data_IF_940222282491
#
_entry.id   IF_940222282491
#
_cell.length_a   1.000
_cell.length_b   1.000
_cell.length_c   1.000
_cell.angle_alpha   90.00
_cell.angle_beta   90.00
_cell.angle_gamma   90.00
#
_symmetry.space_group_name_H-M   'P 1'
#
loop_
_entity.id
_entity.type
_entity.pdbx_description
1 polymer ?
#
# COMPACT_ATOMS: atom_id res chain seq x y z
N UNK A 1 28.49 -20.16 80.10
CA UNK A 1 28.49 -21.70 79.81
C UNK A 1 29.50 -21.25 78.28
N UNK A 2 30.54 -21.54 78.19
CA UNK A 2 31.15 -22.35 77.47
C UNK A 2 30.98 -22.69 76.30
N UNK A 3 31.62 -22.90 74.77
CA UNK A 3 32.97 -22.69 74.90
C UNK A 3 33.30 -23.36 73.37
N UNK A 4 34.19 -22.51 72.42
CA UNK A 4 35.53 -22.30 72.19
C UNK A 4 35.85 -22.80 70.72
N UNK A 5 36.89 -22.64 70.04
CA UNK A 5 37.74 -23.41 69.59
C UNK A 5 37.90 -23.66 67.88
N UNK A 6 38.58 -22.58 67.15
CA UNK A 6 39.89 -22.73 66.79
C UNK A 6 40.74 -22.07 66.01
N UNK A 7 41.89 -20.84 66.28
CA UNK A 7 42.88 -21.14 65.28
C UNK A 7 43.06 -20.26 64.01
N UNK A 8 43.69 -19.47 63.79
CA UNK A 8 44.54 -18.59 64.18
C UNK A 8 45.67 -18.83 62.41
N UNK A 9 46.19 -17.54 62.13
CA UNK A 9 47.42 -17.11 61.01
C UNK A 9 47.49 -16.30 60.08
N UNK A 10 47.73 -15.35 59.92
CA UNK A 10 49.24 -14.34 59.83
C UNK A 10 49.60 -14.49 58.38
N UNK A 11 49.99 -12.94 58.33
CA UNK A 11 50.83 -12.32 56.43
C UNK A 11 50.12 -12.34 55.69
N UNK A 12 50.06 -11.07 55.04
CA UNK A 12 50.94 -9.70 55.55
C UNK A 12 51.15 -8.72 54.51
N UNK A 13 51.51 -7.36 54.06
CA UNK A 13 52.13 -6.71 53.32
C UNK A 13 51.28 -5.63 52.83
N UNK A 14 51.72 -4.41 53.10
CA UNK A 14 51.23 -3.07 52.08
C UNK A 14 51.41 -3.18 51.27
N UNK A 15 50.23 -2.27 50.33
CA UNK A 15 50.22 -1.94 49.06
C UNK A 15 49.42 -0.62 49.27
N UNK A 16 50.43 0.66 48.99
CA UNK A 16 49.98 1.98 48.63
C UNK A 16 48.77 1.71 47.36
N UNK A 17 47.15 1.63 47.46
CA UNK A 17 46.67 2.28 46.18
C UNK A 17 46.13 3.79 46.15
N UNK A 18 47.17 4.54 44.84
CA UNK A 18 47.00 5.90 44.99
C UNK A 18 45.83 5.90 43.97
N UNK A 19 44.86 6.41 44.33
CA UNK A 19 43.94 7.29 43.56
C UNK A 19 44.26 7.47 42.25
N UNK A 20 43.78 7.16 40.87
CA UNK A 20 44.07 7.28 39.75
C UNK A 20 42.51 7.93 39.03
N UNK A 21 42.20 8.86 39.00
CA UNK A 21 40.65 9.47 38.28
C UNK A 21 40.78 8.83 36.68
N UNK A 22 40.37 7.68 36.32
CA UNK A 22 40.00 7.62 34.93
C UNK A 22 39.27 8.50 33.93
N UNK A 23 39.59 9.21 33.76
CA UNK A 23 38.13 9.75 32.45
C UNK A 23 38.02 8.59 31.69
N UNK A 24 36.31 8.02 32.00
CA UNK A 24 36.09 7.58 30.99
C UNK A 24 35.64 8.44 29.66
N UNK A 25 36.17 7.53 28.28
CA UNK A 25 35.92 8.08 26.82
C UNK A 25 34.57 7.20 27.09
N UNK A 26 34.00 7.85 26.50
CA UNK A 26 32.46 7.38 26.65
C UNK A 26 32.72 6.57 25.26
N UNK A 27 33.26 5.20 24.95
CA UNK A 27 33.42 4.83 23.50
C UNK A 27 31.29 4.33 23.03
N UNK A 28 31.41 5.26 21.80
CA UNK A 28 30.08 5.24 21.15
C UNK A 28 30.21 3.83 20.66
N UNK A 29 29.13 3.27 21.40
CA UNK A 29 28.57 1.61 20.72
C UNK A 29 28.34 2.13 19.14
N UNK A 30 29.25 1.42 17.93
CA UNK A 30 28.84 1.03 16.88
C UNK A 30 27.56 0.04 17.06
N UNK A 31 26.73 0.61 16.68
CA UNK A 31 25.94 -0.13 16.52
C UNK A 31 25.98 -0.95 14.66
N UNK A 32 26.38 -2.13 15.03
CA UNK A 32 26.27 -2.59 13.52
C UNK A 32 24.81 -1.98 12.96
N UNK A 33 25.25 -1.67 11.73
CA UNK A 33 24.35 -1.58 10.99
C UNK A 33 23.98 -2.79 10.35
N UNK A 34 23.13 -3.68 10.98
CA UNK A 34 22.65 -4.05 9.78
C UNK A 34 21.99 -3.83 8.44
N UNK A 35 23.49 -3.63 7.26
CA UNK A 35 23.16 -3.29 6.29
C UNK A 35 22.01 -4.09 5.61
N UNK A 36 20.73 -3.81 5.54
CA UNK A 36 19.91 -4.65 4.51
C UNK A 36 20.47 -4.67 3.21
N UNK A 37 20.08 -6.37 2.42
CA UNK A 37 20.95 -6.85 1.60
C UNK A 37 21.08 -5.63 0.43
N UNK A 38 22.02 -5.22 -0.60
CA UNK A 38 22.27 -3.99 -1.27
C UNK A 38 21.28 -4.04 -2.16
N UNK A 39 20.19 -4.69 -2.32
CA UNK A 39 19.08 -4.83 -3.37
C UNK A 39 17.94 -4.53 -3.20
N UNK A 40 17.81 -3.80 -1.91
CA UNK A 40 16.59 -2.85 -1.69
C UNK A 40 16.74 -1.67 -1.51
N UNK A 41 18.18 -0.98 -1.77
CA UNK A 41 17.97 0.36 -1.78
C UNK A 41 16.86 1.26 -2.18
N UNK A 42 16.34 2.26 -1.34
CA UNK A 42 15.72 3.30 -2.20
C UNK A 42 16.29 4.01 -3.06
N UNK A 43 15.73 3.86 -4.11
CA UNK A 43 16.51 5.30 -5.44
C UNK A 43 16.47 6.62 -4.70
N UNK A 44 17.33 7.55 -4.94
CA UNK A 44 17.59 8.94 -4.36
C UNK A 44 15.82 9.67 -4.46
N UNK A 45 15.55 9.69 -3.40
CA UNK A 45 14.51 10.83 -3.09
C UNK A 45 13.79 11.98 -3.96
N UNK A 46 12.57 11.85 -4.18
CA UNK A 46 12.07 12.69 -5.14
C UNK A 46 11.89 13.77 -3.86
N UNK A 47 10.93 15.01 -3.95
CA UNK A 47 10.49 16.16 -3.12
C UNK A 47 9.19 15.11 -2.22
N UNK A 48 8.30 14.79 -2.48
CA UNK A 48 7.26 13.78 -2.17
C UNK A 48 7.68 12.31 -2.69
N UNK A 49 7.45 11.32 -1.59
CA UNK A 49 7.72 10.01 -2.02
C UNK A 49 6.44 9.22 -1.19
N UNK A 50 6.05 8.71 -2.47
CA UNK A 50 4.70 7.50 -2.35
C UNK A 50 5.30 6.06 -2.34
N UNK A 51 4.92 5.11 -1.50
CA UNK A 51 4.85 4.11 -1.13
C UNK A 51 3.50 3.41 -2.06
N UNK A 52 3.45 2.43 -2.90
CA UNK A 52 2.08 2.06 -3.02
C UNK A 52 2.47 0.68 -3.05
N UNK A 53 1.24 -0.42 -2.14
CA UNK A 53 1.13 -1.45 -1.99
C UNK A 53 -0.25 -1.94 -2.43
N UNK A 54 -0.75 -3.47 -2.41
CA UNK A 54 -2.11 -3.85 -2.83
C UNK A 54 -2.40 -5.50 -2.74
N UNK A 55 -3.36 -5.61 -2.26
CA UNK A 55 -3.93 -6.96 -1.94
C UNK A 55 -2.96 -7.75 -1.48
N UNK A 56 -2.48 -7.16 0.12
CA UNK A 56 -2.36 -8.05 0.78
C UNK A 56 -2.48 -9.18 1.48
N UNK A 57 -3.96 -9.31 1.47
CA UNK A 57 -4.34 -10.41 2.03
C UNK A 57 -4.20 -12.31 1.93
N UNK A 58 -4.36 -12.80 2.49
CA UNK A 58 -4.17 -14.54 1.92
C UNK A 58 -5.79 -14.85 1.58
N UNK A 59 -5.91 -16.32 1.80
CA UNK A 59 -7.05 -17.10 1.83
C UNK A 59 -8.03 -16.54 2.84
N UNK A 60 -9.29 -16.83 2.27
CA UNK A 60 -10.62 -16.24 2.97
C UNK A 60 -10.32 -16.53 4.26
N UNK A 61 -10.62 -15.30 5.08
CA UNK A 61 -10.81 -15.99 6.36
C UNK A 61 -9.80 -15.66 7.52
N UNK A 62 -8.80 -15.37 6.82
CA UNK A 62 -7.21 -15.28 7.15
C UNK A 62 -7.10 -14.30 8.18
N UNK A 63 -6.47 -14.46 9.03
CA UNK A 63 -6.05 -13.35 10.61
C UNK A 63 -4.21 -13.72 10.80
N UNK A 64 -3.53 -13.81 9.49
CA UNK A 64 -2.25 -13.77 9.36
C UNK A 64 -1.96 -13.14 7.88
N UNK A 65 -0.72 -12.78 7.71
CA UNK A 65 -0.08 -12.51 6.17
C UNK A 65 1.20 -13.67 6.00
N UNK A 66 1.84 -13.39 5.10
CA UNK A 66 2.56 -13.87 4.01
C UNK A 66 3.65 -13.03 4.84
N UNK A 67 4.94 -13.61 4.48
CA UNK A 67 6.60 -13.56 5.47
C UNK A 67 6.76 -11.48 4.50
N UNK A 68 6.39 -12.09 2.96
CA UNK A 68 6.60 -11.17 2.18
C UNK A 68 5.92 -9.88 2.46
N UNK A 69 4.39 -9.45 2.46
CA UNK A 69 4.01 -8.47 3.18
C UNK A 69 4.45 -8.04 4.63
N UNK A 70 4.26 -8.91 5.45
CA UNK A 70 5.14 -8.35 7.50
C UNK A 70 6.50 -7.62 6.66
N UNK A 71 7.89 -8.49 5.61
CA UNK A 71 8.56 -7.98 5.27
C UNK A 71 8.82 -6.73 4.67
N UNK A 72 7.87 -6.82 3.82
CA UNK A 72 7.59 -5.16 2.99
C UNK A 72 7.21 -3.59 4.11
N UNK A 73 6.50 -4.23 5.05
CA UNK A 73 6.09 -3.54 6.17
C UNK A 73 7.34 -2.93 7.05
N UNK A 74 7.84 -3.99 7.55
CA UNK A 74 8.90 -3.55 8.14
C UNK A 74 10.58 -2.73 7.11
N UNK A 75 10.16 -2.71 5.95
CA UNK A 75 10.72 -1.75 5.01
C UNK A 75 10.41 -0.56 4.81
N UNK A 76 9.51 -0.51 4.82
CA UNK A 76 8.80 0.74 4.57
C UNK A 76 9.44 2.10 5.11
N UNK A 77 9.44 1.79 6.45
CA UNK A 77 10.30 3.34 7.17
C UNK A 77 11.47 3.61 6.74
N UNK A 78 12.16 2.61 6.53
CA UNK A 78 14.27 2.86 6.14
C UNK A 78 14.11 3.49 4.65
N UNK A 79 12.79 3.66 4.24
CA UNK A 79 12.79 4.19 2.87
C UNK A 79 11.98 5.71 2.86
N UNK A 80 11.35 6.23 4.24
CA UNK A 80 11.48 7.58 4.63
C UNK A 80 10.01 8.04 3.62
N UNK A 81 8.98 7.71 3.67
CA UNK A 81 7.79 7.59 2.58
C UNK A 81 6.93 8.98 2.96
N UNK A 82 6.19 9.86 2.43
CA UNK A 82 5.25 10.74 3.29
C UNK A 82 4.36 10.33 3.26
N UNK A 83 4.17 9.06 2.13
CA UNK A 83 2.52 8.70 1.96
C UNK A 83 2.20 7.10 2.15
N UNK A 84 1.61 6.28 2.34
CA UNK A 84 1.77 4.75 1.86
C UNK A 84 0.30 4.70 1.25
N UNK A 85 0.57 4.18 0.00
CA UNK A 85 -1.11 4.04 -0.65
C UNK A 85 -1.04 2.42 -0.48
N UNK A 86 -2.55 2.19 -0.52
CA UNK A 86 -2.77 0.78 -0.29
C UNK A 86 -4.43 0.81 -1.37
N UNK A 87 -3.93 0.33 -2.33
CA UNK A 87 -4.59 -0.16 -3.68
C UNK A 87 -5.57 -1.76 -3.42
N UNK A 88 -6.08 -1.58 -2.26
CA UNK A 88 -7.49 -2.45 -1.82
C UNK A 88 -6.78 -4.02 -1.24
N UNK A 89 -7.89 -4.27 -0.85
CA UNK A 89 -7.17 -6.26 -0.34
C UNK A 89 -6.69 -6.11 0.54
N UNK A 90 -7.25 -5.06 1.93
CA UNK A 90 -5.98 -5.28 2.85
C UNK A 90 -6.38 -6.76 3.76
N UNK A 91 -7.47 -7.60 4.05
CA UNK A 91 -7.94 -8.67 4.59
C UNK A 91 -9.03 -9.45 3.72
N UNK A 92 -8.90 -10.71 4.03
CA UNK A 92 -9.37 -11.46 3.09
C UNK A 92 -10.98 -11.89 2.97
N UNK A 93 -11.94 -10.86 2.89
CA UNK A 93 -13.54 -11.28 3.34
C UNK A 93 -14.10 -11.77 2.06
N UNK A 94 -15.68 -11.48 2.01
CA UNK A 94 -16.06 -11.72 0.70
C UNK A 94 -16.45 -12.91 0.77
N UNK A 95 -16.87 -14.08 1.59
CA UNK A 95 -16.80 -15.23 2.08
C UNK A 95 -18.37 -15.51 2.62
N UNK A 96 -19.57 -16.00 2.39
CA UNK A 96 -20.67 -15.68 3.11
C UNK A 96 -20.97 -16.93 4.29
N UNK A 97 -19.72 -17.37 4.12
CA UNK A 97 -20.16 -18.23 5.78
C UNK A 97 -19.03 -17.76 6.67
N UNK A 98 -18.35 -16.84 6.08
CA UNK A 98 -17.79 -15.65 7.80
C UNK A 98 -18.52 -14.82 8.22
N UNK A 99 -18.16 -14.86 10.00
CA UNK A 99 -18.89 -14.66 10.85
C UNK A 99 -18.50 -12.72 11.01
N UNK A 100 -19.47 -12.43 11.55
CA UNK A 100 -18.72 -10.76 12.05
C UNK A 100 -17.88 -10.80 12.94
N UNK A 101 -17.71 -11.95 13.87
CA UNK A 101 -16.07 -12.05 14.74
C UNK A 101 -15.29 -12.51 14.03
N UNK A 102 -15.80 -13.36 12.75
CA UNK A 102 -14.26 -13.45 11.98
C UNK A 102 -13.78 -12.78 11.05
N UNK A 103 -14.78 -12.01 10.96
CA UNK A 103 -14.21 -10.23 10.17
C UNK A 103 -13.55 -9.72 10.94
N UNK A 104 -14.12 -9.41 12.57
CA UNK A 104 -13.73 -8.59 13.19
C UNK A 104 -11.80 -9.10 13.38
N UNK A 105 -11.43 -10.40 14.07
CA UNK A 105 -10.29 -10.83 13.82
C UNK A 105 -9.29 -10.76 12.81
N UNK A 106 -10.01 -10.48 11.68
CA UNK A 106 -9.27 -10.21 10.33
C UNK A 106 -9.00 -9.03 10.61
N UNK A 107 -9.44 -7.60 10.72
CA UNK A 107 -9.28 -6.07 10.88
C UNK A 107 -8.57 -6.44 12.08
N UNK A 108 -8.72 -7.06 13.05
CA UNK A 108 -7.43 -6.76 14.07
C UNK A 108 -6.11 -7.73 14.03
N UNK A 109 -6.05 -8.32 12.38
CA UNK A 109 -4.92 -8.81 12.37
C UNK A 109 -4.63 -7.71 11.62
N UNK A 110 -5.08 -6.96 10.42
CA UNK A 110 -4.81 -5.86 9.89
C UNK A 110 -4.22 -4.69 10.43
N UNK A 111 -4.42 -4.35 11.58
CA UNK A 111 -4.44 -3.60 12.73
C UNK A 111 -2.52 -4.45 13.46
N UNK A 112 -2.59 -5.19 13.83
CA UNK A 112 -1.26 -5.90 14.15
C UNK A 112 -0.25 -5.89 13.34
N UNK A 113 -0.21 -6.35 11.98
CA UNK A 113 0.60 -6.70 11.46
C UNK A 113 1.14 -5.55 10.27
N UNK A 114 0.23 -4.90 9.82
CA UNK A 114 0.03 -3.51 8.93
C UNK A 114 -0.47 -2.02 9.76
N UNK A 115 -1.23 -1.97 9.91
CA UNK A 115 -1.71 -0.29 10.26
C UNK A 115 -0.89 0.16 11.38
N UNK A 116 -0.48 -0.56 12.59
CA UNK A 116 0.14 -0.43 13.76
C UNK A 116 1.48 0.05 13.87
N UNK A 117 2.42 -0.98 12.70
CA UNK A 117 3.90 -0.84 11.97
C UNK A 117 3.76 0.78 11.83
N UNK A 118 3.15 1.10 11.11
CA UNK A 118 2.59 2.25 9.88
C UNK A 118 2.97 3.80 10.81
N UNK A 119 1.77 3.47 11.87
CA UNK A 119 1.68 4.10 12.56
C UNK A 119 2.33 4.61 13.80
N UNK A 120 3.07 3.41 13.91
CA UNK A 120 4.09 3.83 15.24
C UNK A 120 5.63 4.15 14.35
N UNK A 121 5.80 4.12 13.11
CA UNK A 121 6.47 5.33 12.10
C UNK A 121 5.98 6.73 11.90
N UNK A 122 5.15 6.79 12.35
CA UNK A 122 4.70 8.13 11.92
C UNK A 122 4.10 8.28 10.35
N UNK A 123 3.73 7.10 10.07
CA UNK A 123 3.40 7.35 8.33
C UNK A 123 2.41 7.57 8.07
N UNK A 124 2.19 8.41 7.30
CA UNK A 124 0.41 8.37 6.90
C UNK A 124 0.39 7.28 5.66
N UNK A 125 -0.85 6.90 6.28
CA UNK A 125 -1.83 5.52 5.48
C UNK A 125 -3.06 6.17 4.87
N UNK A 126 -2.85 6.14 3.61
CA UNK A 126 -4.46 6.59 2.56
C UNK A 126 -4.37 5.27 1.98
N UNK A 127 -6.23 4.32 1.55
CA UNK A 127 -6.58 3.71 0.82
C UNK A 127 -8.03 3.45 0.42
N UNK A 128 -8.32 2.29 -1.09
CA UNK A 128 -9.31 2.31 -1.11
C UNK A 128 -9.72 1.12 -0.42
N UNK A 129 -11.09 0.36 -0.52
CA UNK A 129 -11.24 -1.28 -0.20
C UNK A 129 -11.19 -1.37 -1.31
N UNK A 130 -10.91 -3.04 -1.43
CA UNK A 130 -10.95 -4.04 -2.21
C UNK A 130 -12.52 -4.70 -1.63
N UNK A 131 -12.41 -6.09 -2.80
CA UNK A 131 -13.42 -6.45 -2.88
C UNK A 131 -13.66 -7.19 -1.55
N UNK A 132 -12.50 -7.97 -1.57
CA UNK A 132 -12.20 -8.87 0.23
C UNK A 132 -12.64 -7.95 1.83
N UNK A 133 -12.22 -6.67 1.19
CA UNK A 133 -12.10 -5.87 2.24
C UNK A 133 -13.64 -5.01 2.66
N UNK A 134 -14.07 -5.36 1.69
CA UNK A 134 -15.62 -4.39 1.50
C UNK A 134 -16.48 -4.35 0.16
N UNK A 135 -16.51 -5.49 -0.43
CA UNK A 135 -17.83 -5.50 -1.52
C UNK A 135 -18.52 -4.89 -1.57
N UNK A 136 -19.24 -4.34 -2.32
CA UNK A 136 -19.89 -2.90 -3.20
C UNK A 136 -21.16 -3.92 -3.95
N UNK A 137 -20.99 -5.81 -3.89
CA UNK A 137 -21.51 -6.43 -4.79
C UNK A 137 -23.20 -6.43 -4.19
N UNK A 138 -24.29 -6.48 -5.24
CA UNK A 138 -25.67 -6.50 -4.43
C UNK A 138 -26.14 -7.65 -4.84
N UNK A 139 -26.71 -8.28 -4.13
CA UNK A 139 -27.73 -9.16 -4.23
C UNK A 139 -29.23 -9.11 -4.03
N UNK A 140 -30.40 -9.30 -4.81
CA UNK A 140 -31.42 -8.67 -4.34
C UNK A 140 -31.97 -7.16 -4.21
N UNK A 141 -30.85 -6.17 -4.71
CA UNK A 141 -30.82 -4.59 -4.31
C UNK A 141 -30.29 -4.24 -2.49
N UNK A 142 -29.71 -5.48 -1.63
CA UNK A 142 -28.49 -5.60 -0.75
C UNK A 142 -27.54 -5.71 -1.23
N UNK A 143 -26.46 -5.26 -0.27
CA UNK A 143 -25.50 -6.00 -0.40
C UNK A 143 -25.02 -7.30 -0.03
N UNK A 144 -24.22 -8.31 -1.05
CA UNK A 144 -23.77 -9.96 -0.37
C UNK A 144 -23.04 -9.57 0.14
N UNK A 145 -22.60 -8.85 0.99
CA UNK A 145 -21.35 -9.20 1.46
C UNK A 145 -21.58 -7.83 3.06
N UNK A 146 -22.94 -7.47 3.40
CA UNK A 146 -23.11 -6.63 4.29
C UNK A 146 -22.40 -6.47 5.27
N UNK A 147 -21.93 -7.71 5.95
CA UNK A 147 -20.89 -7.74 6.79
C UNK A 147 -19.76 -7.30 6.56
N UNK A 148 -18.93 -7.50 5.60
CA UNK A 148 -17.67 -7.29 5.29
C UNK A 148 -17.92 -5.24 5.23
N UNK A 149 -18.68 -4.94 4.54
CA UNK A 149 -18.91 -3.28 4.74
C UNK A 149 -18.93 -2.70 6.28
N UNK A 150 -20.17 -3.49 7.04
CA UNK A 150 -19.91 -3.41 8.26
C UNK A 150 -18.64 -3.29 9.20
N UNK A 151 -17.44 -4.25 8.97
CA UNK A 151 -16.45 -4.64 9.60
C UNK A 151 -15.75 -3.39 9.52
N UNK A 152 -15.23 -3.30 7.72
CA UNK A 152 -14.56 -2.02 7.67
C UNK A 152 -15.01 -0.85 8.02
N UNK A 153 -16.45 -0.51 7.93
CA UNK A 153 -16.92 0.76 8.67
C UNK A 153 -16.92 0.80 9.87
N UNK A 154 -16.37 0.01 10.52
CA UNK A 154 -16.34 -0.13 12.46
C UNK A 154 -15.03 0.17 12.62
N UNK A 155 -14.22 -0.94 11.67
CA UNK A 155 -12.77 -0.57 12.26
C UNK A 155 -11.90 1.01 11.32
N UNK A 156 -12.76 1.23 10.83
CA UNK A 156 -12.00 2.72 9.58
C UNK A 156 -12.34 3.65 10.38
N UNK A 157 -13.35 3.88 11.10
CA UNK A 157 -14.55 4.90 11.78
C UNK A 157 -13.98 5.03 13.41
N UNK A 158 -13.35 4.22 13.54
CA UNK A 158 -12.89 3.55 15.34
C UNK A 158 -11.48 5.19 14.50
N UNK A 159 -11.73 6.28 16.38
CA UNK A 159 -10.61 7.64 15.86
C UNK A 159 -9.44 7.06 16.53
N UNK A 160 -9.09 5.43 16.86
CA UNK A 160 -7.72 5.13 17.06
C UNK A 160 -7.02 4.54 15.77
N UNK A 161 -8.29 4.13 14.91
CA UNK A 161 -7.70 3.83 13.39
C UNK A 161 -7.66 4.38 12.57
N UNK A 162 -8.38 5.81 12.30
CA UNK A 162 -8.54 6.45 11.34
C UNK A 162 -7.37 7.41 11.03
N UNK A 163 -6.82 7.19 9.47
CA UNK A 163 -5.73 7.62 9.17
C UNK A 163 -5.53 9.51 9.91
N UNK A 164 -4.20 9.97 9.92
CA UNK A 164 -4.05 11.10 9.78
C UNK A 164 -3.57 11.93 8.39
N UNK A 165 -4.70 12.01 7.73
CA UNK A 165 -4.71 12.79 6.45
C UNK A 165 -5.55 13.98 6.61
N UNK A 166 -5.17 14.96 5.89
CA UNK A 166 -5.67 16.49 4.67
C UNK A 166 -6.91 15.83 4.79
N UNK A 167 -8.07 15.20 5.00
CA UNK A 167 -9.00 15.45 4.39
C UNK A 167 -9.93 16.68 3.79
N UNK A 168 -10.45 16.63 2.62
CA UNK A 168 -11.15 17.32 1.71
C UNK A 168 -12.53 17.45 1.77
N UNK A 169 -13.31 15.91 1.71
CA UNK A 169 -14.50 15.37 1.69
C UNK A 169 -14.08 14.16 2.79
N UNK A 170 -14.56 13.88 3.41
CA UNK A 170 -15.33 12.45 4.37
C UNK A 170 -16.31 11.96 4.74
N UNK A 171 -17.45 12.61 4.19
CA UNK A 171 -18.94 12.06 4.25
C UNK A 171 -19.12 10.65 3.86
N UNK A 172 -18.54 10.14 3.02
CA UNK A 172 -18.50 8.81 2.47
C UNK A 172 -17.38 7.58 3.38
N UNK A 173 -16.10 8.14 3.91
CA UNK A 173 -15.54 7.63 4.84
C UNK A 173 -16.12 6.22 5.28
N UNK A 174 -15.15 4.94 5.37
CA UNK A 174 -14.23 4.77 4.52
C UNK A 174 -14.26 4.35 2.91
N UNK A 175 -15.56 4.35 2.30
CA UNK A 175 -15.42 3.59 1.47
C UNK A 175 -15.24 4.84 0.02
N UNK A 176 -15.45 5.97 0.03
CA UNK A 176 -14.75 7.11 -0.97
C UNK A 176 -14.59 8.03 0.05
N UNK A 177 -13.62 8.85 -0.73
CA UNK A 177 -13.25 10.03 0.72
C UNK A 177 -11.98 11.06 -0.59
N UNK A 178 -11.71 12.19 -0.24
CA UNK A 178 -10.69 12.90 -0.68
C UNK A 178 -9.75 13.71 0.42
N UNK A 179 -8.27 14.17 0.12
CA UNK A 179 -7.60 14.66 0.64
C UNK A 179 -6.43 14.86 -0.15
N UNK A 180 -5.86 16.10 0.65
CA UNK A 180 -4.18 16.27 -0.02
C UNK A 180 -3.56 15.85 0.82
N UNK A 181 -2.27 16.15 0.64
CA UNK A 181 -1.11 15.84 1.10
C UNK A 181 0.37 16.25 0.31
N UNK A 182 1.07 17.35 0.65
CA UNK A 182 1.96 17.73 -0.54
C UNK A 182 1.82 18.57 -1.59
N UNK A 183 0.57 19.35 -1.37
CA UNK A 183 -0.09 19.83 -2.48
C UNK A 183 -0.62 19.35 -3.48
N UNK A 184 -0.61 17.63 -3.33
CA UNK A 184 -1.04 16.42 -4.08
C UNK A 184 -2.43 16.44 -3.92
N UNK A 185 -3.26 16.10 -4.52
CA UNK A 185 -4.89 15.73 -4.38
C UNK A 185 -4.83 14.28 -4.59
N UNK A 186 -5.90 13.69 -3.75
CA UNK A 186 -6.41 12.33 -3.81
C UNK A 186 -7.58 12.13 -4.15
N UNK A 187 -8.13 11.68 -5.25
CA UNK A 187 -9.94 10.85 -5.02
C UNK A 187 -9.71 9.44 -5.03
N UNK A 188 -10.46 9.07 -3.41
CA UNK A 188 -10.69 7.89 -3.22
C UNK A 188 -11.68 7.28 -3.57
N UNK A 189 -12.57 6.27 -4.50
CA UNK A 189 -13.22 5.81 -4.64
C UNK A 189 -13.79 4.27 -4.30
N UNK A 190 -14.95 4.14 -4.17
CA UNK A 190 -15.32 2.58 -4.11
C UNK A 190 -15.61 2.02 -5.36
N UNK A 191 -14.38 1.25 -6.01
CA UNK A 191 -14.23 0.49 -7.05
C UNK A 191 -14.11 -1.23 -6.73
N UNK A 192 -14.94 -1.58 -5.21
CA UNK A 192 -14.56 -2.91 -4.88
C UNK A 192 -15.54 -3.53 -5.90
N UNK A 193 -16.09 -3.25 -7.08
CA UNK A 193 -16.62 -3.90 -7.93
C UNK A 193 -16.99 -3.16 -9.22
N UNK A 194 -17.54 -4.20 -10.78
CA UNK A 194 -16.88 -3.51 -11.99
C UNK A 194 -18.16 -1.75 -12.15
N UNK A 195 -18.72 -2.23 -11.37
CA UNK A 195 -19.88 -0.70 -11.32
C UNK A 195 -19.44 0.70 -10.24
N UNK A 196 -19.71 1.62 -10.96
CA UNK A 196 -20.13 2.86 -9.95
C UNK A 196 -21.13 3.26 -10.15
N UNK A 197 -21.51 3.27 -8.83
CA UNK A 197 -22.98 4.16 -9.10
C UNK A 197 -23.39 5.65 -9.36
N UNK A 198 -24.24 5.91 -9.87
CA UNK A 198 -24.65 6.88 -10.83
C UNK A 198 -24.32 8.02 -9.69
N UNK A 199 -24.65 7.89 -7.65
CA UNK A 199 -24.54 8.74 -7.01
C UNK A 199 -22.84 8.84 -6.85
N UNK A 200 -22.26 8.31 -6.91
CA UNK A 200 -20.39 7.73 -6.41
C UNK A 200 -19.98 8.66 -7.93
N UNK A 201 -20.27 8.43 -9.00
CA UNK A 201 -19.88 8.87 -10.26
C UNK A 201 -19.54 10.57 -10.02
N UNK A 202 -21.16 11.24 -9.23
CA UNK A 202 -21.63 12.41 -9.52
C UNK A 202 -20.58 13.17 -8.43
N UNK A 203 -20.07 12.17 -7.38
CA UNK A 203 -19.51 12.60 -6.24
C UNK A 203 -17.62 12.68 -7.12
N UNK A 204 -17.62 11.69 -7.62
CA UNK A 204 -16.27 11.65 -8.09
C UNK A 204 -15.81 12.76 -8.68
N UNK A 205 -16.85 13.26 -9.47
CA UNK A 205 -16.76 14.37 -10.70
C UNK A 205 -16.44 16.02 -9.98
N UNK A 206 -17.61 15.71 -9.14
CA UNK A 206 -17.70 16.96 -7.87
C UNK A 206 -16.37 17.30 -7.25
N UNK A 207 -15.75 16.17 -6.69
CA UNK A 207 -14.69 15.60 -5.76
C UNK A 207 -13.28 16.59 -6.87
N UNK A 208 -13.26 15.60 -8.07
CA UNK A 208 -12.35 16.23 -8.97
C UNK A 208 -12.13 17.50 -9.45
N UNK A 209 -13.07 18.14 -9.54
CA UNK A 209 -13.54 19.71 -10.07
C UNK A 209 -13.68 20.70 -8.91
N UNK A 210 -13.47 19.99 -7.90
CA UNK A 210 -13.15 21.27 -6.38
C UNK A 210 -12.04 22.55 -6.59
N UNK A 211 -11.91 23.52 -5.92
CA UNK A 211 -10.99 24.25 -5.69
C UNK A 211 -9.71 23.96 -5.60
N UNK A 212 -9.71 23.03 -4.33
CA UNK A 212 -8.78 22.18 -3.74
C UNK A 212 -7.98 20.99 -4.95
N UNK A 213 -8.76 20.44 -5.77
CA UNK A 213 -8.40 19.70 -6.41
C UNK A 213 -7.43 20.12 -7.42
N UNK A 214 -8.13 21.39 -8.17
CA UNK A 214 -7.75 22.27 -9.04
C UNK A 214 -6.56 22.93 -8.91
N UNK A 215 -6.14 23.60 -7.48
CA UNK A 215 -5.33 24.33 -7.32
C UNK A 215 -4.07 23.30 -7.00
N UNK A 216 -4.00 21.85 -6.39
CA UNK A 216 -3.68 21.12 -6.40
C UNK A 216 -2.32 20.57 -7.69
N UNK A 217 -1.11 21.12 -7.34
CA UNK A 217 -0.37 20.43 -8.66
C UNK A 217 0.02 19.33 -9.09
N UNK A 218 -0.45 18.41 -8.47
CA UNK A 218 -0.77 16.99 -9.18
C UNK A 218 -2.39 16.37 -8.19
N UNK A 219 -2.92 15.18 -9.33
CA UNK A 219 -4.15 14.62 -8.99
C UNK A 219 -3.49 13.41 -9.61
N UNK A 220 -4.08 12.23 -8.22
CA UNK A 220 -4.69 10.72 -7.86
C UNK A 220 -5.49 10.43 -7.92
N UNK A 221 -6.06 9.44 -9.13
CA UNK A 221 -7.53 8.55 -8.43
C UNK A 221 -7.31 7.14 -8.18
N UNK A 222 -7.42 6.72 -7.02
CA UNK A 222 -7.60 5.08 -6.25
C UNK A 222 -8.80 4.47 -6.05
N UNK A 223 -8.55 3.40 -6.54
CA UNK A 223 -9.79 2.19 -6.63
C UNK A 223 -9.25 1.25 -6.76
N UNK A 224 -9.85 0.34 -6.26
CA UNK A 224 -9.51 -1.31 -6.59
C UNK A 224 -9.57 -2.35 -7.51
N UNK A 225 -10.52 -2.11 -8.50
CA UNK A 225 -10.60 -2.65 -9.60
C UNK A 225 -10.20 -1.50 -11.10
N UNK A 226 -9.02 -1.87 -11.68
CA UNK A 226 -8.83 -1.59 -12.68
C UNK A 226 -9.78 -0.89 -13.97
N UNK A 227 -9.36 -0.19 -14.82
CA UNK A 227 -9.97 0.25 -15.93
C UNK A 227 -9.68 -0.31 -17.18
N UNK A 228 -8.57 -0.87 -16.90
CA UNK A 228 -7.92 -1.85 -18.02
C UNK A 228 -7.74 -3.23 -17.42
N UNK A 229 -8.16 -4.76 -17.75
CA UNK A 229 -7.78 -5.81 -16.97
C UNK A 229 -5.91 -6.25 -17.39
N UNK A 230 -4.88 -6.19 -17.21
CA UNK A 230 -3.77 -6.63 -17.18
C UNK A 230 -3.15 -8.00 -17.27
N UNK A 231 -4.57 -9.03 -16.44
CA UNK A 231 -3.95 -9.94 -15.83
C UNK A 231 -4.44 -11.07 -16.58
N UNK A 232 -3.87 -12.36 -17.03
CA UNK A 232 -4.46 -13.35 -17.88
C UNK A 232 -5.77 -14.02 -17.41
N UNK A 233 -6.17 -15.04 -17.89
CA UNK A 233 -7.47 -15.84 -17.36
C UNK A 233 -8.44 -15.39 -17.17
N UNK A 234 -9.28 -15.35 -15.81
CA UNK A 234 -10.65 -14.87 -15.06
C UNK A 234 -10.39 -13.35 -15.07
N UNK A 235 -8.97 -13.10 -14.86
CA UNK A 235 -9.24 -11.55 -14.77
C UNK A 235 -9.35 -10.60 -15.59
N UNK A 236 -9.45 -11.05 -16.66
CA UNK A 236 -9.28 -10.66 -18.20
C UNK A 236 -11.20 -10.49 -18.61
N UNK A 237 -11.64 -11.37 -17.89
CA UNK A 237 -13.10 -11.58 -18.05
C UNK A 237 -13.86 -9.98 -17.34
N UNK A 238 -15.09 -9.97 -18.10
CA UNK A 238 -16.26 -8.84 -17.65
C UNK A 238 -16.39 -9.11 -16.10
N UNK A 239 -16.32 -7.83 -15.42
CA UNK A 239 -16.39 -8.10 -14.05
C UNK A 239 -15.69 -7.99 -12.92
N UNK A 240 -14.45 -7.98 -14.12
CA UNK A 240 -13.10 -7.93 -12.81
C UNK A 240 -12.25 -6.90 -13.36
N UNK A 241 -13.22 -5.87 -13.98
CA UNK A 241 -12.64 -4.74 -14.28
C UNK A 241 -13.72 -3.57 -14.54
N UNK A 242 -13.53 -2.60 -14.17
CA UNK A 242 -14.94 -1.21 -14.43
C UNK A 242 -15.46 -1.68 -16.08
N UNK A 243 -16.64 -0.87 -16.39
CA UNK A 243 -17.05 -1.64 -17.11
C UNK A 243 -17.30 -0.52 -18.24
N UNK A 244 -17.32 0.76 -17.37
CA UNK A 244 -17.29 1.62 -18.08
C UNK A 244 -15.85 2.68 -18.15
N UNK A 245 -14.88 1.82 -18.41
CA UNK A 245 -13.41 2.57 -18.18
C UNK A 245 -13.03 3.21 -19.22
N UNK A 246 -13.55 3.75 -20.68
CA UNK A 246 -13.00 4.74 -21.49
C UNK A 246 -13.90 5.66 -21.38
N UNK A 247 -15.29 6.23 -20.66
CA UNK A 247 -16.07 6.70 -19.83
C UNK A 247 -15.08 8.02 -18.89
N UNK A 248 -14.50 6.41 -17.59
CA UNK A 248 -14.02 7.25 -16.28
C UNK A 248 -12.87 7.59 -17.20
N UNK A 249 -11.83 7.03 -18.01
CA UNK A 249 -10.68 7.49 -18.63
C UNK A 249 -11.05 8.89 -19.11
N UNK A 250 -11.95 9.53 -19.73
CA UNK A 250 -12.26 10.67 -20.31
C UNK A 250 -12.62 11.37 -19.19
N UNK A 251 -13.21 10.88 -18.32
CA UNK A 251 -13.42 11.76 -16.19
C UNK A 251 -12.54 12.48 -16.43
N UNK A 252 -11.37 11.27 -16.10
CA UNK A 252 -9.74 11.73 -15.32
C UNK A 252 -9.11 12.67 -16.22
N UNK A 253 -9.18 12.06 -17.16
CA UNK A 253 -8.10 12.90 -18.57
C UNK A 253 -9.36 14.76 -18.52
N UNK A 254 -9.96 15.01 -18.59
CA UNK A 254 -10.88 15.88 -17.92
C UNK A 254 -10.87 17.03 -16.88
N UNK A 255 -9.75 15.99 -15.46
CA UNK A 255 -9.85 16.49 -14.58
C UNK A 255 -8.27 16.58 -14.60
N UNK A 256 -7.78 16.59 -15.77
CA UNK A 256 -5.94 15.98 -15.15
C UNK A 256 -5.55 15.23 -14.09
N UNK A 257 -5.93 14.52 -14.29
CA UNK A 257 -5.88 13.22 -13.04
C UNK A 257 -4.16 12.41 -13.59
N UNK A 258 -3.44 12.68 -13.13
CA UNK A 258 -1.89 12.11 -13.64
C UNK A 258 -2.23 10.52 -13.68
N UNK A 259 -2.46 10.02 -12.46
CA UNK A 259 -2.01 8.49 -12.75
C UNK A 259 -3.19 8.00 -11.83
N UNK A 260 -3.73 7.02 -12.26
CA UNK A 260 -4.95 6.20 -11.81
C UNK A 260 -4.32 4.65 -11.14
N UNK A 261 -4.38 4.39 -9.54
CA UNK A 261 -3.92 3.30 -8.78
C UNK A 261 -4.78 2.54 -8.81
N UNK A 262 -4.83 1.02 -8.96
CA UNK A 262 -5.25 0.08 -8.70
C UNK A 262 -5.06 -1.26 -8.66
N UNK A 263 -5.40 -1.87 -7.70
CA UNK A 263 -5.42 -3.85 -7.48
C UNK A 263 -5.91 -4.38 -8.04
N UNK A 264 -6.39 -5.21 -7.69
CA UNK A 264 -7.30 -6.67 -8.16
C UNK A 264 -7.15 -7.68 -8.99
N UNK A 265 -6.12 -7.03 -10.06
CA UNK A 265 -5.62 -7.96 -10.90
C UNK A 265 -4.80 -8.68 -11.07
N UNK A 266 -3.95 -8.54 -9.46
CA UNK A 266 -2.67 -9.00 -9.04
C UNK A 266 -1.46 -9.29 -10.33
N UNK A 267 -1.47 -8.27 -11.08
CA UNK A 267 -0.33 -8.27 -12.03
C UNK A 267 0.29 -6.88 -12.34
N UNK A 268 1.12 -6.87 -11.85
CA UNK A 268 2.22 -5.16 -12.04
C UNK A 268 2.17 -5.13 -13.48
N UNK A 269 1.68 -4.01 -13.71
CA UNK A 269 1.95 -3.18 -14.92
C UNK A 269 1.93 -1.73 -15.12
N UNK A 270 2.98 -1.14 -14.62
CA UNK A 270 2.96 0.44 -15.31
C UNK A 270 2.52 1.16 -16.46
N UNK A 271 1.54 1.76 -16.97
CA UNK A 271 1.12 1.68 -18.39
C UNK A 271 0.77 3.53 -18.37
N UNK A 272 0.60 3.58 -19.84
CA UNK A 272 -0.53 4.81 -19.82
C UNK A 272 -1.79 4.13 -20.93
N UNK A 273 -2.46 5.47 -21.01
CA UNK A 273 -3.68 5.15 -21.92
C UNK A 273 -3.92 6.67 -22.36
N UNK A 274 -3.99 7.56 -23.54
CA UNK A 274 -4.16 8.95 -24.24
C UNK A 274 -3.19 9.39 -22.91
N UNK A 275 -3.64 10.55 -22.35
CA UNK A 275 -3.29 11.25 -21.10
C UNK A 275 -2.87 10.53 -19.85
N UNK A 276 -3.44 9.61 -19.10
CA UNK A 276 -4.01 9.52 -18.18
C UNK A 276 -2.87 7.88 -17.86
N UNK A 277 -1.86 7.64 -16.73
CA UNK A 277 -0.73 7.19 -16.51
C UNK A 277 -1.72 6.00 -15.42
N UNK A 278 -1.50 4.99 -15.53
CA UNK A 278 -2.49 3.96 -14.96
C UNK A 278 -0.96 2.86 -14.02
N UNK A 279 -1.50 2.81 -12.88
CA UNK A 279 -0.45 2.17 -12.00
C UNK A 279 -1.57 0.27 -11.68
N UNK A 280 -1.61 0.01 -12.36
CA UNK A 280 -1.50 -1.88 -11.92
C UNK A 280 -0.98 -2.37 -10.81
N UNK A 281 -1.07 -2.17 -9.55
CA UNK A 281 -0.29 -3.10 -8.69
C UNK A 281 -0.19 -4.43 -9.09
N UNK A 282 0.71 -5.29 -8.69
CA UNK A 282 0.97 -6.41 -8.49
C UNK A 282 0.25 -7.17 -7.16
N UNK A 283 -0.14 -7.98 -6.62
CA UNK A 283 -0.46 -8.62 -5.34
C UNK A 283 1.08 -8.40 -4.47
N UNK A 284 1.00 -8.11 -2.80
CA UNK A 284 2.12 -8.53 -2.48
C UNK A 284 2.00 -9.49 -1.67
N UNK A 285 0.49 -10.18 -1.28
CA UNK A 285 -0.08 -11.15 -0.52
C UNK A 285 -0.26 -12.31 -1.55
N UNK A 286 -1.53 -12.81 -1.07
CA UNK A 286 -1.45 -14.53 -2.09
C UNK A 286 -1.93 -14.06 -3.57
N UNK A 287 -1.50 -14.94 -4.49
CA UNK A 287 -1.78 -15.56 -5.96
C UNK A 287 -1.57 -14.31 -6.84
N UNK A 288 -0.09 -13.84 -6.41
CA UNK A 288 0.05 -13.12 -8.29
C UNK A 288 -0.31 -13.47 -9.68
N UNK A 289 -0.17 -12.78 -10.61
CA UNK A 289 -1.04 -13.29 -12.19
C UNK A 289 0.15 -13.01 -13.04
N UNK A 290 -0.30 -13.79 -14.12
CA UNK A 290 0.79 -13.42 -15.03
C UNK A 290 -0.39 -12.41 -16.01
N UNK A 291 1.07 -11.50 -16.81
CA UNK A 291 -0.22 -10.25 -17.47
C UNK A 291 -0.89 -11.31 -18.65
N UNK A 292 -1.62 -10.65 -19.52
CA UNK A 292 -2.42 -11.04 -20.58
C UNK A 292 -1.90 -11.51 -21.81
N UNK A 293 -0.25 -10.55 -22.01
CA UNK A 293 0.47 -10.78 -22.70
C UNK A 293 1.82 -11.07 -21.95
N UNK A 294 2.96 -11.65 -23.18
CA UNK A 294 4.13 -12.04 -22.84
C UNK A 294 4.16 -13.70 -21.62
N UNK A 295 5.31 -13.85 -20.77
CA UNK A 295 5.75 -15.12 -20.38
C UNK A 295 6.27 -15.10 -18.81
N UNK A 296 6.23 -13.69 -18.55
CA UNK A 296 7.03 -13.53 -17.15
C UNK A 296 6.53 -14.50 -16.19
N UNK A 297 7.61 -15.20 -15.22
CA UNK A 297 6.57 -15.54 -14.12
C UNK A 297 5.97 -14.45 -13.12
N UNK A 298 4.39 -14.73 -12.53
CA UNK A 298 4.29 -13.87 -11.38
C UNK A 298 4.91 -13.67 -10.40
N UNK A 299 5.01 -12.88 -9.33
CA UNK A 299 6.06 -12.53 -8.38
C UNK A 299 5.18 -11.44 -7.65
N UNK A 300 5.33 -11.09 -6.52
CA UNK A 300 4.61 -10.28 -5.82
C UNK A 300 5.74 -9.05 -5.95
N UNK A 301 4.84 -7.74 -5.62
CA UNK A 301 5.13 -6.23 -5.61
C UNK A 301 4.49 -5.40 -5.29
N UNK A 302 5.77 -4.19 -4.41
CA UNK A 302 5.41 -3.23 -4.11
C UNK A 302 6.07 -2.29 -4.94
N UNK A 303 5.40 -1.20 -5.01
CA UNK A 303 5.67 0.08 -5.53
C UNK A 303 5.71 1.22 -5.01
N UNK A 304 7.83 1.79 -5.40
CA UNK A 304 8.17 3.37 -4.89
C UNK A 304 7.45 3.97 -6.10
N UNK A 305 7.26 5.60 -5.81
CA UNK A 305 6.98 6.95 -6.77
C UNK A 305 7.63 7.94 -6.35
N UNK A 306 8.77 8.36 -6.96
CA UNK A 306 9.29 10.16 -6.14
C UNK A 306 9.08 10.79 -7.18
N UNK A 307 8.11 12.05 -6.54
CA UNK A 307 7.87 13.18 -7.32
C UNK A 307 8.70 13.92 -7.07
N UNK A 308 9.23 14.16 -8.39
CA UNK A 308 10.00 15.52 -8.29
C UNK A 308 9.85 17.00 -7.95
N UNK A 309 10.53 17.67 -7.73
CA UNK A 309 10.15 19.07 -7.36
C UNK A 309 9.28 19.47 -8.33
N UNK A 310 8.68 20.34 -8.70
CA UNK A 310 7.71 21.28 -10.02
C UNK A 310 7.63 20.32 -11.30
N UNK A 311 8.22 19.33 -11.17
CA UNK A 311 7.63 18.60 -12.11
C UNK A 311 6.74 17.10 -12.03
N UNK A 312 5.99 16.61 -13.43
CA UNK A 312 4.67 15.78 -13.32
C UNK A 312 5.84 14.45 -13.93
N UNK A 313 7.01 14.15 -14.27
CA UNK A 313 7.67 13.09 -14.34
C UNK A 313 8.20 12.16 -13.37
N UNK A 314 7.52 11.42 -12.80
CA UNK A 314 6.95 10.54 -11.59
C UNK A 314 8.50 9.83 -11.76
N UNK A 315 8.91 9.22 -10.96
CA UNK A 315 9.51 8.02 -11.09
C UNK A 315 9.61 6.81 -9.96
N UNK A 316 9.11 5.95 -10.81
CA UNK A 316 8.60 5.00 -10.40
C UNK A 316 9.76 3.32 -10.18
N UNK A 317 9.99 2.76 -8.82
CA UNK A 317 11.30 1.46 -8.65
C UNK A 317 10.31 0.80 -7.97
N UNK A 318 9.64 -0.33 -8.56
CA UNK A 318 8.82 -1.42 -8.24
C UNK A 318 10.04 -2.77 -7.98
N UNK A 319 10.04 -3.02 -6.60
CA UNK A 319 10.36 -4.11 -6.13
C UNK A 319 9.60 -5.70 -6.31
N UNK A 320 9.90 -6.75 -6.96
CA UNK A 320 9.63 -8.25 -6.26
C UNK A 320 10.35 -8.28 -5.51
N UNK A 321 9.40 -8.75 -4.66
CA UNK A 321 9.45 -9.12 -3.02
C UNK A 321 9.58 -10.58 -3.19
N UNK A 322 9.29 -11.30 -3.86
CA UNK A 322 9.68 -12.79 -3.60
C UNK A 322 11.27 -13.33 -3.99
N UNK A 323 12.15 -12.00 -4.30
CA UNK A 323 13.40 -12.20 -5.21
C UNK A 323 14.48 -11.49 -4.36
N UNK A 324 13.93 -10.02 -3.60
CA UNK A 324 13.97 -9.09 -3.08
C UNK A 324 15.21 -8.09 -4.03
N UNK A 325 14.70 -7.74 -5.53
CA UNK A 325 15.61 -7.24 -6.52
C UNK A 325 14.52 -6.09 -7.07
N UNK A 326 15.03 -5.25 -7.36
CA UNK A 326 14.35 -3.94 -8.45
C UNK A 326 13.84 -5.02 -9.36
N UNK A 327 12.54 -4.69 -10.06
CA UNK A 327 12.16 -4.79 -10.98
C UNK A 327 12.57 -4.25 -12.39
N UNK A 328 13.18 -4.99 -12.97
CA UNK A 328 13.82 -4.46 -14.61
C UNK A 328 12.53 -4.43 -15.85
N UNK A 329 11.97 -2.68 -15.75
CA UNK A 329 10.94 -2.55 -16.61
C UNK A 329 10.90 -3.31 -17.85
N UNK A 330 12.52 -3.27 -18.28
CA UNK A 330 12.97 -3.70 -19.94
C UNK A 330 11.98 -5.00 -20.13
N UNK A 331 12.21 -5.69 -19.27
CA UNK A 331 11.45 -7.40 -19.21
C UNK A 331 10.07 -7.07 -19.14
N UNK A 332 9.05 -6.20 -19.03
CA UNK A 332 7.69 -6.44 -19.22
C UNK A 332 7.40 -5.94 -20.61
N UNK A 333 6.14 -6.62 -21.22
CA UNK A 333 6.45 -5.89 -22.43
C UNK A 333 5.58 -4.16 -22.56
N UNK A 334 6.37 -4.08 -23.72
CA UNK A 334 6.88 -2.99 -24.16
C UNK A 334 5.37 -2.12 -24.21
N UNK A 335 3.91 -3.13 -24.48
CA UNK A 335 2.57 -2.73 -24.85
C UNK A 335 1.81 -4.06 -24.55
N UNK A 336 0.78 -3.57 -23.75
CA UNK A 336 -0.63 -4.98 -23.39
C UNK A 336 -2.01 -4.45 -24.40
N UNK A 337 -2.04 -5.50 -24.90
CA UNK A 337 -3.72 -5.57 -26.04
C UNK A 337 -4.72 -6.11 -24.98
N UNK A 338 -4.96 -5.24 -24.42
CA UNK A 338 -6.42 -6.09 -23.16
C UNK A 338 -7.43 -6.22 -23.82
N UNK A 339 -8.80 -7.25 -23.79
CA UNK A 339 -9.98 -7.30 -23.94
C UNK A 339 -10.37 -5.71 -24.47
N UNK A 340 -9.95 -4.39 -23.28
CA UNK A 340 -10.58 -3.28 -23.13
C UNK A 340 -9.41 -2.46 -24.22
N UNK A 341 -8.61 -2.63 -24.79
CA UNK A 341 -7.97 -1.74 -25.36
C UNK A 341 -6.40 -1.70 -25.41
N UNK A 342 -5.60 -1.47 -26.06
CA UNK A 342 -3.71 -1.11 -25.96
C UNK A 342 -4.23 -0.25 -25.14
N UNK A 343 -2.83 -0.48 -23.88
CA UNK A 343 -1.94 0.09 -23.06
C UNK A 343 -0.19 0.37 -23.75
N UNK A 344 0.41 1.20 -23.22
CA UNK A 344 1.36 1.09 -23.48
C UNK A 344 2.33 1.39 -22.36
N UNK A 345 3.42 0.90 -22.09
CA UNK A 345 4.46 0.59 -20.91
C UNK A 345 4.85 2.18 -20.70
N UNK A 346 4.43 2.28 -19.64
CA UNK A 346 4.74 4.00 -18.92
C UNK A 346 5.68 4.66 -19.23
N UNK A 347 7.25 4.07 -19.32
CA UNK A 347 8.72 4.72 -19.79
C UNK A 347 8.36 4.65 -21.47
N UNK A 348 7.96 4.51 -22.07
CA UNK A 348 7.76 4.13 -23.64
C UNK A 348 7.43 5.60 -24.15
N UNK A 349 6.62 6.52 -23.30
CA UNK A 349 5.97 7.63 -23.60
C UNK A 349 7.08 8.25 -24.57
N UNK A 350 6.98 8.71 -25.42
CA UNK A 350 7.51 9.72 -26.12
C UNK A 350 7.38 11.17 -25.38
N UNK A 351 8.31 11.55 -24.78
CA UNK A 351 8.16 12.97 -24.15
C UNK A 351 8.06 13.84 -24.97
#
# INVERSE_FOLDING_TARGET
MHGNRRQFLTYGGLALGSVLISRGIIAKSQAIANSAPTALNAPAPGETRLVVISDLNSAYGSTDYLSQVKRAIALIPDWQPDLVLCAGDMVAGQKSSLTPAQLTSMWQAFERYIAQPLRQANIPFAFTLGNHDASGSLRNGQYAFAADRQAASQYWRNPAHTPTLDFVDRRHFPFYYSFTQDNIFYSVWDASTARISPAQLAWIEASLASDQAQRSRLRFALGHLSLYPVASGSRSEPGNYLHDGDRLQALLEKYNVHTYISGHQHAYYPAHRGQLELLHTGALGDGPRSLVQGNLSPYRSLTMIDIPRGGTNLRYTTYNMDRLTVVDHGTLPGSLNTPRGYLQRRDLRAT
#
